data_IF_149593953245
#
_entry.id   IF_149593953245
#
_cell.length_a   1.000
_cell.length_b   1.000
_cell.length_c   1.000
_cell.angle_alpha   90.00
_cell.angle_beta   90.00
_cell.angle_gamma   90.00
#
_symmetry.space_group_name_H-M   'P 1'
#
loop_
_entity.id
_entity.type
_entity.pdbx_description
1 polymer ?
#
# COMPACT_ATOMS: atom_id res chain seq x y z
N UNK A 1 3.20 5.32 26.20
CA UNK A 1 4.92 6.06 26.67
C UNK A 1 5.54 4.28 25.85
N UNK A 2 6.97 4.73 25.89
CA UNK A 2 7.22 3.18 24.54
C UNK A 2 7.79 2.65 26.00
N UNK A 3 7.64 1.41 25.97
CA UNK A 3 8.72 0.70 26.84
C UNK A 3 9.75 -0.01 27.02
N UNK A 4 10.22 0.25 25.42
CA UNK A 4 11.50 -0.08 24.95
C UNK A 4 11.49 -0.23 23.23
N UNK A 5 12.86 -0.19 23.04
CA UNK A 5 13.43 -0.54 21.38
C UNK A 5 14.36 -1.43 21.55
N UNK A 6 14.17 -2.84 20.66
CA UNK A 6 15.25 -3.39 20.22
C UNK A 6 15.30 -3.27 18.87
N UNK A 7 16.85 -2.97 18.30
CA UNK A 7 17.01 -3.13 16.89
C UNK A 7 17.77 -4.48 16.80
N UNK A 8 17.88 -5.14 15.59
CA UNK A 8 18.61 -6.50 15.17
C UNK A 8 18.38 -6.38 13.92
N UNK A 9 19.37 -7.17 13.14
CA UNK A 9 19.43 -7.75 11.71
C UNK A 9 19.10 -9.35 11.51
N UNK A 10 18.82 -9.64 12.81
CA UNK A 10 18.30 -11.09 12.63
C UNK A 10 17.14 -10.81 13.23
N UNK A 11 16.04 -11.44 11.64
CA UNK A 11 14.16 -11.19 11.71
C UNK A 11 14.21 -12.17 13.09
N UNK A 12 14.49 -13.57 13.89
CA UNK A 12 13.92 -14.37 14.11
C UNK A 12 13.68 -13.46 15.34
N UNK A 13 15.02 -12.60 15.75
CA UNK A 13 15.18 -12.08 17.18
C UNK A 13 13.48 -10.95 17.02
N UNK A 14 13.89 -10.22 15.64
CA UNK A 14 13.13 -9.36 15.33
C UNK A 14 11.53 -9.66 15.59
N UNK A 15 11.25 -10.55 15.04
CA UNK A 15 9.53 -10.92 14.95
C UNK A 15 9.30 -11.96 15.95
N UNK A 16 9.96 -12.20 17.03
CA UNK A 16 10.19 -12.63 18.35
C UNK A 16 8.50 -12.35 19.48
N UNK A 17 7.27 -12.76 19.42
CA UNK A 17 6.77 -12.20 20.18
C UNK A 17 5.43 -11.12 19.25
N UNK A 18 5.95 -10.62 18.14
CA UNK A 18 4.99 -9.83 17.61
C UNK A 18 3.84 -9.86 17.28
N UNK A 19 2.85 -9.02 17.45
CA UNK A 19 1.75 -8.75 17.21
C UNK A 19 1.47 -7.98 15.86
N UNK A 20 2.02 -6.75 16.19
CA UNK A 20 2.23 -5.93 14.59
C UNK A 20 3.39 -6.44 14.07
N UNK A 21 3.77 -6.40 12.91
CA UNK A 21 4.67 -6.34 11.45
C UNK A 21 4.59 -5.48 10.38
N UNK A 22 5.15 -4.23 10.15
CA UNK A 22 5.22 -3.38 9.17
C UNK A 22 6.36 -4.00 8.56
N UNK A 23 6.31 -4.56 7.53
CA UNK A 23 7.67 -4.88 6.01
C UNK A 23 7.81 -3.94 5.04
N UNK A 24 8.44 -2.75 5.72
CA UNK A 24 9.11 -1.60 4.90
C UNK A 24 10.08 -2.01 4.01
N UNK A 25 11.35 -2.95 4.17
CA UNK A 25 12.02 -2.99 3.35
C UNK A 25 11.84 -3.52 1.96
N UNK A 26 12.36 -3.36 1.07
CA UNK A 26 12.28 -3.60 -0.59
C UNK A 26 13.55 -3.68 -1.19
N UNK A 27 13.94 -4.68 -2.36
CA UNK A 27 14.83 -3.82 -3.17
C UNK A 27 14.49 -3.08 -3.99
N UNK A 28 14.98 -1.46 -4.19
CA UNK A 28 14.23 -0.82 -5.35
C UNK A 28 14.72 -1.14 -6.98
N UNK A 29 13.90 -0.86 -7.72
CA UNK A 29 14.77 -1.25 -8.84
C UNK A 29 16.16 -0.14 -9.20
N UNK A 30 16.97 -1.16 -9.57
CA UNK A 30 17.86 -0.25 -9.93
C UNK A 30 18.08 0.20 -11.77
N UNK A 31 18.60 0.62 -12.36
CA UNK A 31 19.07 1.03 -13.98
C UNK A 31 19.57 -0.22 -14.56
N UNK A 32 18.93 -0.71 -15.50
CA UNK A 32 19.18 -1.41 -16.36
C UNK A 32 18.39 -3.17 -15.52
N UNK A 33 17.88 -2.88 -14.40
CA UNK A 33 17.68 -3.92 -13.80
C UNK A 33 16.47 -4.72 -14.79
N UNK A 34 16.25 -5.86 -14.93
CA UNK A 34 14.94 -6.75 -15.39
C UNK A 34 13.77 -7.03 -14.21
N UNK A 35 12.63 -7.27 -14.59
CA UNK A 35 11.14 -7.20 -13.64
C UNK A 35 11.31 -8.63 -12.82
N UNK A 36 12.48 -9.12 -13.53
CA UNK A 36 12.60 -10.66 -13.19
C UNK A 36 13.82 -10.77 -12.20
N UNK A 37 14.46 -9.73 -11.72
CA UNK A 37 15.84 -9.88 -11.04
C UNK A 37 15.24 -9.33 -9.94
N UNK A 38 14.33 -8.36 -9.95
CA UNK A 38 13.87 -7.35 -9.22
C UNK A 38 12.99 -8.48 -8.16
N UNK A 39 11.85 -8.83 -9.01
CA UNK A 39 11.20 -10.13 -8.31
C UNK A 39 11.86 -11.05 -7.15
N UNK A 40 13.08 -11.79 -8.07
CA UNK A 40 13.65 -12.65 -7.62
C UNK A 40 15.23 -12.10 -5.85
N UNK A 41 15.03 -11.10 -5.81
CA UNK A 41 15.72 -9.94 -4.59
C UNK A 41 14.57 -10.37 -4.02
N UNK A 42 13.60 -9.11 -4.05
CA UNK A 42 12.57 -9.58 -3.26
C UNK A 42 11.99 -10.79 -2.41
N UNK A 43 11.47 -11.41 -3.31
CA UNK A 43 11.39 -12.64 -2.87
C UNK A 43 12.01 -13.61 -1.86
N UNK A 44 13.62 -13.39 -2.19
CA UNK A 44 14.75 -13.95 -0.86
C UNK A 44 14.75 -13.19 0.38
N UNK A 45 14.26 -11.69 0.39
CA UNK A 45 14.18 -10.89 1.87
C UNK A 45 12.39 -11.77 2.20
N UNK A 46 11.44 -11.20 1.37
CA UNK A 46 10.60 -11.72 1.91
C UNK A 46 10.00 -13.27 2.10
N UNK A 47 10.71 -14.18 1.89
CA UNK A 47 10.82 -15.74 2.07
C UNK A 47 11.31 -16.25 3.76
N UNK A 48 12.36 -15.03 3.85
CA UNK A 48 13.45 -15.34 4.99
C UNK A 48 12.25 -14.60 5.90
N UNK A 49 11.89 -13.26 5.81
CA UNK A 49 10.88 -12.77 7.04
C UNK A 49 9.55 -13.56 7.39
N UNK A 50 8.50 -13.97 6.00
CA UNK A 50 8.01 -15.32 6.40
C UNK A 50 7.76 -16.05 7.06
N UNK A 51 9.04 -16.77 6.85
CA UNK A 51 9.48 -17.91 7.77
C UNK A 51 9.80 -17.75 9.31
N UNK A 52 10.54 -16.26 9.42
CA UNK A 52 10.25 -15.72 10.69
C UNK A 52 9.26 -15.66 11.66
N UNK A 53 8.23 -14.51 10.83
CA UNK A 53 7.20 -15.24 11.47
C UNK A 53 6.45 -16.26 11.80
N UNK A 54 6.23 -16.97 11.01
CA UNK A 54 5.74 -17.96 11.06
C UNK A 54 6.18 -19.34 12.29
N UNK A 55 7.36 -18.74 12.20
CA UNK A 55 8.12 -19.77 13.51
C UNK A 55 8.16 -18.86 14.82
N UNK A 56 8.12 -17.03 15.11
CA UNK A 56 8.44 -16.71 16.13
C UNK A 56 7.09 -15.63 16.69
N UNK A 57 6.76 -15.35 15.69
CA UNK A 57 5.46 -13.99 15.49
C UNK A 57 4.29 -14.78 16.82
N UNK A 58 3.74 -14.09 17.15
CA UNK A 58 2.11 -14.41 17.68
C UNK A 58 1.12 -14.68 16.72
N UNK A 59 0.42 -15.72 16.65
CA UNK A 59 -0.34 -16.40 16.02
C UNK A 59 -1.60 -15.25 15.62
N UNK A 60 -1.69 -14.46 16.20
CA UNK A 60 -2.83 -13.62 16.05
C UNK A 60 -2.18 -12.17 15.50
N UNK A 61 -0.62 -11.97 14.75
CA UNK A 61 0.26 -11.06 14.48
C UNK A 61 -0.17 -10.80 13.27
N UNK A 62 -0.38 -9.64 12.79
CA UNK A 62 -0.85 -8.26 11.65
C UNK A 62 0.32 -8.06 10.94
N UNK A 63 0.10 -8.64 9.68
CA UNK A 63 1.36 -8.18 8.67
C UNK A 63 0.96 -6.78 7.69
N UNK A 64 1.57 -5.90 7.89
CA UNK A 64 1.37 -4.96 6.58
C UNK A 64 2.28 -4.78 5.51
N UNK A 65 2.55 -5.79 4.72
CA UNK A 65 3.29 -5.20 3.36
C UNK A 65 3.71 -3.97 2.88
N UNK A 66 4.45 -2.76 2.64
CA UNK A 66 4.35 -1.73 2.40
C UNK A 66 6.11 -1.36 1.39
N UNK A 67 6.71 -2.48 1.11
CA UNK A 67 7.95 -2.56 0.53
C UNK A 67 7.41 -3.15 -1.11
N UNK A 68 7.63 -2.48 -2.10
CA UNK A 68 7.00 -2.80 -3.81
C UNK A 68 7.81 -3.64 -4.31
N UNK A 69 6.96 -4.36 -4.81
CA UNK A 69 5.62 -4.75 -5.25
C UNK A 69 5.39 -5.38 -4.10
N UNK A 70 4.05 -4.51 -3.34
CA UNK A 70 3.83 -4.63 -1.97
C UNK A 70 3.23 -5.66 -2.26
N UNK A 71 1.98 -6.60 -3.09
CA UNK A 71 0.77 -7.51 -3.28
C UNK A 71 1.38 -8.79 -3.90
N UNK A 72 2.69 -8.75 -4.30
CA UNK A 72 3.48 -9.54 -4.70
C UNK A 72 4.12 -10.07 -3.44
N UNK A 73 4.93 -8.61 -2.74
CA UNK A 73 6.09 -9.06 -1.79
C UNK A 73 4.72 -9.69 -0.38
N UNK A 74 3.92 -9.83 -0.47
CA UNK A 74 2.87 -9.62 0.83
C UNK A 74 2.45 -11.91 0.23
N UNK A 75 1.97 -12.22 -0.63
CA UNK A 75 2.20 -13.19 -1.35
C UNK A 75 3.05 -13.89 -0.72
N UNK A 76 4.25 -14.13 -1.36
CA UNK A 76 5.86 -14.53 -1.15
C UNK A 76 5.84 -14.36 0.43
N UNK A 77 5.60 -13.29 1.60
CA UNK A 77 5.35 -13.63 2.69
C UNK A 77 4.04 -14.73 3.46
N UNK A 78 3.64 -14.69 2.62
CA UNK A 78 2.25 -15.56 3.02
C UNK A 78 2.68 -16.88 3.07
N UNK A 79 3.02 -17.05 1.94
CA UNK A 79 3.71 -18.44 1.24
C UNK A 79 4.32 -19.13 2.16
N UNK A 80 5.27 -18.66 2.70
CA UNK A 80 6.04 -18.79 3.69
C UNK A 80 5.88 -18.63 5.22
N UNK A 81 4.86 -18.57 5.39
CA UNK A 81 4.26 -18.52 6.97
C UNK A 81 3.31 -19.53 6.59
N UNK A 82 3.02 -20.36 6.42
CA UNK A 82 1.47 -21.74 6.23
C UNK A 82 1.08 -21.51 7.60
N UNK A 83 1.66 -21.37 8.54
CA UNK A 83 1.07 -21.97 10.21
C UNK A 83 0.42 -20.27 10.73
N UNK A 84 0.28 -19.51 9.73
CA UNK A 84 -0.18 -18.23 10.09
C UNK A 84 -1.64 -18.04 9.24
N UNK A 85 -3.01 -17.69 9.43
CA UNK A 85 -3.92 -17.30 8.85
C UNK A 85 -3.38 -16.27 7.50
N UNK A 86 -4.08 -16.84 6.58
CA UNK A 86 -4.00 -15.84 5.24
C UNK A 86 -4.45 -14.20 5.73
N UNK A 87 -5.55 -14.53 5.77
CA UNK A 87 -6.33 -13.24 6.62
C UNK A 87 -5.05 -12.06 7.26
N UNK A 88 -4.18 -11.98 8.11
CA UNK A 88 -3.11 -11.64 9.18
C UNK A 88 -2.49 -11.07 7.89
N UNK A 89 -2.49 -11.52 6.74
CA UNK A 89 -1.35 -10.39 5.79
C UNK A 89 -1.44 -9.51 4.95
N UNK A 90 -1.48 -8.66 4.76
CA UNK A 90 -2.01 -7.52 3.58
C UNK A 90 -1.18 -6.47 3.31
N UNK A 91 -1.50 -5.83 1.95
CA UNK A 91 -0.34 -5.33 1.15
C UNK A 91 -0.92 -3.61 1.37
N UNK A 92 -0.31 -2.66 1.41
CA UNK A 92 -0.38 -1.27 1.56
C UNK A 92 -0.44 -0.42 0.31
N UNK A 93 -1.98 -0.56 -0.06
CA UNK A 93 -2.44 -0.41 -1.45
C UNK A 93 -3.36 0.89 -0.78
N UNK A 94 -3.63 1.50 0.06
CA UNK A 94 -4.42 2.54 0.46
C UNK A 94 -4.15 3.74 0.42
N UNK A 95 -2.63 4.35 -0.22
CA UNK A 95 -2.68 5.75 -0.22
C UNK A 95 -3.34 5.66 -1.85
N UNK A 96 -3.20 5.83 -3.10
CA UNK A 96 -3.98 5.68 -3.91
C UNK A 96 -5.75 6.07 -3.69
N UNK A 97 -6.31 5.42 -2.98
CA UNK A 97 -7.78 5.60 -2.23
C UNK A 97 -7.87 6.82 -1.62
N UNK A 98 -6.66 6.82 -0.58
CA UNK A 98 -6.64 8.20 0.31
C UNK A 98 -6.59 9.73 -0.26
N UNK A 99 -5.83 9.52 -1.54
CA UNK A 99 -5.42 10.58 -2.54
C UNK A 99 -6.58 11.16 -3.12
N UNK A 100 -7.39 10.11 -3.62
CA UNK A 100 -8.70 10.14 -4.30
C UNK A 100 -9.61 10.74 -3.58
N UNK A 101 -9.86 10.22 -2.06
CA UNK A 101 -10.82 11.07 -1.25
C UNK A 101 -10.59 12.36 -0.96
N UNK A 102 -9.23 12.80 -0.51
CA UNK A 102 -8.63 14.09 -0.42
C UNK A 102 -9.08 14.63 -1.67
N UNK A 103 -8.64 14.41 -3.30
CA UNK A 103 -9.02 15.08 -3.95
C UNK A 103 -10.50 15.42 -4.53
N UNK A 104 -11.43 14.45 -3.69
CA UNK A 104 -13.16 14.84 -4.16
C UNK A 104 -13.20 15.67 -2.52
N UNK A 105 -12.62 15.20 -1.69
CA UNK A 105 -13.00 16.24 -0.69
C UNK A 105 -12.88 17.92 -0.57
N UNK A 106 -11.95 18.04 -1.32
CA UNK A 106 -11.22 19.28 -1.76
C UNK A 106 -12.25 19.66 -3.08
N UNK A 107 -12.49 19.02 -3.51
CA UNK A 107 -13.39 19.47 -4.90
C UNK A 107 -15.10 20.23 -4.41
N UNK A 108 -14.97 19.14 -3.51
CA UNK A 108 -16.80 19.39 -3.11
C UNK A 108 -17.25 20.04 -1.86
N UNK A 109 -15.37 20.88 -1.21
CA UNK A 109 -15.89 21.45 -0.29
C UNK A 109 -16.40 20.63 1.46
N UNK A 110 -15.85 19.20 1.45
CA UNK A 110 -16.46 18.19 2.33
C UNK A 110 -15.23 17.62 3.16
N UNK A 111 -16.13 17.00 4.14
CA UNK A 111 -14.88 16.59 5.31
C UNK A 111 -14.96 14.87 4.47
N UNK A 112 -13.18 14.50 4.42
CA UNK A 112 -13.12 12.66 4.07
C UNK A 112 -13.60 11.80 4.93
N UNK A 113 -14.29 11.49 5.86
CA UNK A 113 -14.89 10.68 6.51
C UNK A 113 -16.46 10.66 5.70
N UNK A 114 -17.14 11.85 4.95
CA UNK A 114 -18.49 12.17 4.44
C UNK A 114 -18.46 11.12 3.28
N UNK A 115 -17.09 10.75 2.40
CA UNK A 115 -17.07 9.71 1.11
C UNK A 115 -17.20 8.66 1.60
N UNK A 116 -18.28 7.67 0.70
CA UNK A 116 -17.75 6.50 1.16
C UNK A 116 -17.85 5.92 -0.19
N UNK A 117 -17.87 4.45 -0.43
CA UNK A 117 -17.94 3.87 -1.77
C UNK A 117 -16.46 4.03 -2.52
N UNK A 118 -15.47 5.31 -2.29
CA UNK A 118 -14.84 5.53 -3.59
C UNK A 118 -13.81 4.42 -3.38
N UNK A 119 -13.36 3.66 -5.04
CA UNK A 119 -12.86 2.66 -5.60
C UNK A 119 -12.20 3.02 -6.64
N UNK A 120 -10.17 1.91 -6.15
CA UNK A 120 -9.62 2.22 -7.14
C UNK A 120 -9.27 0.57 -7.97
N UNK A 121 -9.58 0.87 -9.33
CA UNK A 121 -9.13 -0.54 -10.12
C UNK A 121 -7.91 -0.48 -10.55
N UNK A 122 -7.17 -1.83 -10.89
CA UNK A 122 -6.66 -1.74 -11.79
C UNK A 122 -4.91 -1.87 -10.76
N UNK A 123 -3.76 -1.57 -11.38
CA UNK A 123 -2.81 -1.92 -10.93
C UNK A 123 -2.04 -0.45 -10.16
N UNK A 124 -1.66 -1.04 -8.79
CA UNK A 124 -0.44 0.34 -8.81
C UNK A 124 0.33 1.14 -9.08
N UNK A 125 -0.28 2.04 -10.53
CA UNK A 125 0.58 2.41 -11.57
C UNK A 125 -0.19 3.93 -11.99
N UNK A 126 0.55 4.49 -13.24
CA UNK A 126 -0.46 5.79 -13.25
C UNK A 126 -1.57 4.87 -14.49
N UNK A 127 -2.03 3.82 -14.71
CA UNK A 127 -3.25 3.20 -15.41
C UNK A 127 -3.82 2.90 -14.39
N UNK A 128 -4.16 3.40 -13.30
CA UNK A 128 -5.00 3.03 -11.79
C UNK A 128 -6.33 3.67 -12.09
N UNK A 129 -7.65 3.51 -12.04
CA UNK A 129 -8.78 3.98 -12.67
C UNK A 129 -9.84 4.65 -11.08
N UNK A 130 -9.21 5.69 -10.92
CA UNK A 130 -10.31 6.22 -9.40
C UNK A 130 -11.71 6.82 -9.42
N UNK A 131 -12.63 5.36 -9.80
CA UNK A 131 -13.75 5.29 -9.51
C UNK A 131 -15.05 5.96 -8.54
N UNK A 132 -15.41 7.07 -8.93
CA UNK A 132 -16.20 7.42 -8.10
C UNK A 132 -18.21 7.19 -8.86
N UNK A 133 -18.52 6.18 -9.51
CA UNK A 133 -19.40 5.96 -9.82
C UNK A 133 -20.56 5.45 -8.92
N UNK A 134 -20.22 4.64 -8.02
CA UNK A 134 -21.01 4.42 -6.61
C UNK A 134 -20.74 5.30 -5.75
N UNK A 135 -19.24 6.07 -5.43
CA UNK A 135 -18.92 7.15 -4.06
C UNK A 135 -19.97 7.95 -3.93
N UNK A 136 -20.24 8.28 -2.61
CA UNK A 136 -20.97 9.27 -1.91
C UNK A 136 -20.93 10.30 -1.14
N UNK A 137 -20.70 11.36 -1.22
CA UNK A 137 -20.57 12.38 -0.37
C UNK A 137 -22.08 12.85 0.43
N UNK A 138 -21.28 12.78 1.94
CA UNK A 138 -23.09 13.25 2.81
C UNK A 138 -24.01 12.47 2.31
N UNK A 139 -23.78 10.80 1.58
CA UNK A 139 -25.32 9.95 1.27
C UNK A 139 -25.71 10.86 -0.18
N UNK A 140 -25.27 11.76 -0.76
CA UNK A 140 -25.93 12.11 -2.29
C UNK A 140 -24.37 11.43 -3.74
N UNK A 141 -24.80 11.07 -4.21
CA UNK A 141 -24.03 10.90 -5.53
C UNK A 141 -22.86 11.68 -5.69
N UNK A 142 -21.61 11.10 -5.61
CA UNK A 142 -20.27 12.13 -5.74
C UNK A 142 -20.54 12.38 -7.29
N UNK A 143 -20.77 11.55 -8.30
CA UNK A 143 -21.09 12.20 -9.67
C UNK A 143 -21.87 13.08 -9.98
N UNK A 144 -22.74 13.66 -9.25
CA UNK A 144 -24.08 14.34 -9.38
C UNK A 144 -23.59 16.04 -8.57
N UNK A 145 -21.84 15.97 -8.29
CA UNK A 145 -21.33 16.81 -7.36
C UNK A 145 -20.34 17.56 -7.90
N UNK A 146 -19.69 16.76 -8.95
CA UNK A 146 -18.74 17.62 -9.71
C UNK A 146 -18.75 17.28 -11.25
N UNK A 147 -18.39 17.98 -11.63
CA UNK A 147 -18.44 18.28 -13.60
C UNK A 147 -17.76 17.23 -14.18
N UNK A 148 -17.60 16.28 -15.26
CA UNK A 148 -16.85 15.68 -16.08
C UNK A 148 -15.76 15.80 -16.17
N UNK A 149 -15.72 17.40 -17.05
CA UNK A 149 -14.26 18.10 -17.21
C UNK A 149 -13.08 18.28 -16.06
N UNK A 150 -13.19 18.29 -15.07
CA UNK A 150 -12.90 18.55 -13.90
C UNK A 150 -12.78 16.68 -13.56
N UNK A 151 -13.55 15.91 -13.52
CA UNK A 151 -13.18 14.21 -13.66
C UNK A 151 -12.02 13.87 -14.36
N UNK A 152 -12.41 14.12 -15.75
CA UNK A 152 -11.49 13.37 -16.90
C UNK A 152 -9.84 14.03 -16.60
N UNK A 153 -9.89 15.90 -16.71
CA UNK A 153 -9.11 16.19 -16.92
C UNK A 153 -7.89 16.82 -15.83
N UNK A 154 -8.78 16.87 -14.26
CA UNK A 154 -8.04 16.98 -13.29
C UNK A 154 -7.78 15.69 -12.10
N UNK A 155 -9.23 15.25 -11.85
CA UNK A 155 -9.33 14.22 -10.71
C UNK A 155 -8.15 12.69 -11.03
N UNK A 156 -8.72 12.32 -12.40
CA UNK A 156 -8.30 10.86 -12.50
C UNK A 156 -6.76 11.37 -12.99
N UNK A 157 -6.18 12.07 -13.42
CA UNK A 157 -4.62 12.29 -14.34
C UNK A 157 -4.10 12.87 -13.02
N UNK A 158 -4.57 13.19 -11.70
CA UNK A 158 -4.26 13.82 -10.23
C UNK A 158 -3.32 12.92 -9.83
N UNK A 159 -4.46 11.73 -9.25
CA UNK A 159 -4.42 10.74 -8.88
C UNK A 159 -3.65 9.56 -8.96
N UNK A 160 -3.74 9.28 -10.69
CA UNK A 160 -2.97 8.52 -11.62
C UNK A 160 -1.41 8.90 -11.50
N UNK A 161 -1.06 9.78 -11.24
CA UNK A 161 0.65 11.08 -11.63
C UNK A 161 1.23 10.88 -10.17
N UNK A 162 0.03 10.82 -9.01
CA UNK A 162 0.79 11.65 -7.63
C UNK A 162 2.28 10.85 -7.18
N UNK A 163 1.87 9.63 -7.48
CA UNK A 163 3.58 9.23 -7.27
C UNK A 163 4.31 9.81 -7.77
N UNK A 164 4.62 9.86 -8.80
CA UNK A 164 5.59 10.89 -10.21
C UNK A 164 6.05 12.30 -9.25
N UNK A 165 4.70 12.83 -8.91
CA UNK A 165 4.72 14.01 -8.85
C UNK A 165 5.31 14.35 -7.16
N UNK A 166 5.58 13.14 -6.21
CA UNK A 166 5.74 13.37 -5.04
C UNK A 166 7.60 13.17 -5.31
N UNK A 167 8.05 12.14 -6.34
CA UNK A 167 9.17 12.03 -6.03
C UNK A 167 9.90 12.94 -6.92
N UNK A 168 9.42 13.46 -8.16
CA UNK A 168 9.94 14.78 -8.40
C UNK A 168 10.10 15.81 -7.68
N UNK A 169 9.23 16.20 -6.46
CA UNK A 169 9.11 17.25 -5.58
C UNK A 169 10.65 16.98 -4.78
N UNK A 170 10.61 15.98 -4.00
CA UNK A 170 11.46 15.38 -3.27
C UNK A 170 12.50 15.07 -3.38
N UNK A 171 12.84 14.39 -4.18
CA UNK A 171 14.02 13.81 -5.00
C UNK A 171 14.50 12.15 -3.60
N UNK A 172 13.50 12.40 -3.25
CA UNK A 172 13.58 10.91 -2.09
C UNK A 172 13.06 9.29 -3.03
N UNK A 173 13.80 8.62 -2.93
CA UNK A 173 13.40 7.39 -3.76
C UNK A 173 12.83 6.56 -2.69
N UNK A 174 11.34 6.66 -2.28
CA UNK A 174 10.48 6.56 -1.33
C UNK A 174 9.56 5.90 -1.95
N UNK A 175 9.09 5.44 -3.31
CA UNK A 175 8.10 4.74 -3.17
C UNK A 175 7.59 3.63 -2.38
#
# INVERSE_FOLDING_TARGET
TLAGIVCTDDPNVAFKGTDHALLVGARPRGPGMERKDLLLANAAIFSVQGKALNEHASRDVRVLVVGNPANTNSLIAQANAPDLPAANFTAMTRLDHNRAMSQLADKTDSHVNDIKKMTIWGNHSATQYPDISHATIAGKPAKAMVDQGWLEGDFIPTVQQRGAAIIKACLLYTS
#
